data_IF_390230083137
#
_entry.id   IF_390230083137
#
_cell.length_a   1.000
_cell.length_b   1.000
_cell.length_c   1.000
_cell.angle_alpha   90.00
_cell.angle_beta   90.00
_cell.angle_gamma   90.00
#
_symmetry.space_group_name_H-M   'P 1'
#
loop_
_entity.id
_entity.type
_entity.pdbx_description
1 polymer ?
#
# COMPACT_ATOMS: atom_id res chain seq x y z
N UNK A 1 3.87 27.27 -8.34
CA UNK A 1 4.27 25.95 -6.94
C UNK A 1 3.31 26.62 -5.56
N UNK A 2 2.75 25.54 -5.69
CA UNK A 2 2.19 25.42 -4.01
C UNK A 2 2.76 25.14 -2.95
N UNK A 3 3.36 26.12 -2.35
CA UNK A 3 4.14 25.97 -1.19
C UNK A 3 3.01 25.81 -0.24
N UNK A 4 3.16 24.37 -0.02
CA UNK A 4 3.30 23.36 1.01
C UNK A 4 4.12 24.32 2.28
N UNK A 5 3.98 25.40 3.59
CA UNK A 5 4.77 25.86 3.79
C UNK A 5 5.54 25.05 4.43
N UNK A 6 7.62 25.26 4.37
CA UNK A 6 7.87 25.17 5.10
C UNK A 6 7.83 24.42 6.73
N UNK A 7 6.86 24.99 7.57
CA UNK A 7 6.89 24.78 8.76
C UNK A 7 5.49 23.94 9.25
N UNK A 8 5.80 23.00 9.34
CA UNK A 8 5.32 22.16 10.28
C UNK A 8 4.19 22.38 10.92
N UNK A 9 3.65 21.40 10.52
CA UNK A 9 2.09 20.64 10.79
C UNK A 9 3.11 19.95 12.28
N UNK A 10 2.70 20.30 13.62
CA UNK A 10 3.63 19.61 14.93
C UNK A 10 3.21 18.07 14.58
N UNK A 11 1.78 17.45 13.86
CA UNK A 11 1.20 16.32 13.94
C UNK A 11 1.30 15.90 12.62
N UNK A 12 1.31 14.46 12.38
CA UNK A 12 1.10 13.98 10.92
C UNK A 12 -0.62 14.50 10.48
N UNK A 13 -1.13 14.45 11.83
CA UNK A 13 -2.66 14.42 11.33
C UNK A 13 -2.99 16.06 10.94
N UNK A 14 -2.73 17.19 11.47
CA UNK A 14 -2.41 18.34 10.93
C UNK A 14 -2.29 18.61 9.60
N UNK A 15 -0.94 17.65 9.12
CA UNK A 15 -0.70 18.04 8.23
C UNK A 15 -1.25 17.56 6.81
N UNK A 16 -2.58 16.15 7.08
CA UNK A 16 -2.49 15.71 6.47
C UNK A 16 -4.38 16.42 6.51
N UNK A 17 -4.95 17.09 7.51
CA UNK A 17 -5.70 17.62 7.08
C UNK A 17 -5.71 18.78 6.49
N UNK A 18 -4.84 19.26 6.74
CA UNK A 18 -4.74 21.13 5.67
C UNK A 18 -4.13 20.01 3.81
N UNK A 19 -3.26 19.36 4.30
CA UNK A 19 -2.25 19.34 2.56
C UNK A 19 -3.58 18.50 2.05
N UNK A 20 -4.57 17.57 2.48
CA UNK A 20 -5.34 16.54 2.01
C UNK A 20 -6.46 17.20 0.67
N UNK A 21 -7.27 18.42 1.76
CA UNK A 21 -7.99 18.93 0.45
C UNK A 21 -7.16 19.95 -0.60
N UNK A 22 -6.11 20.24 -0.16
CA UNK A 22 -5.29 21.52 -0.82
C UNK A 22 -4.90 20.40 -2.38
N UNK A 23 -4.09 19.43 -2.36
CA UNK A 23 -3.78 18.47 -3.10
C UNK A 23 -4.94 18.09 -3.99
N UNK A 24 -5.97 17.69 -3.55
CA UNK A 24 -7.55 17.33 -3.73
C UNK A 24 -8.28 18.47 -4.64
N UNK A 25 -8.56 19.71 -4.45
CA UNK A 25 -8.61 20.75 -5.27
C UNK A 25 -7.85 21.09 -6.26
N UNK A 26 -6.48 20.99 -6.75
CA UNK A 26 -5.78 20.78 -8.13
C UNK A 26 -6.20 19.35 -8.69
N UNK A 27 -6.17 18.48 -8.26
CA UNK A 27 -6.63 17.24 -9.19
C UNK A 27 -7.72 17.12 -9.42
N UNK A 28 -7.97 17.09 -11.35
CA UNK A 28 -8.78 16.99 -11.99
C UNK A 28 -9.34 15.57 -12.08
N UNK A 29 -8.70 14.74 -11.47
CA UNK A 29 -9.62 12.97 -11.81
C UNK A 29 -9.66 12.75 -13.19
N UNK A 30 -8.47 13.32 -13.98
CA UNK A 30 -8.14 12.56 -14.94
C UNK A 30 -7.55 11.02 -15.35
N UNK A 31 -7.63 10.86 -14.02
CA UNK A 31 -7.68 9.49 -14.72
C UNK A 31 -5.59 8.80 -14.98
N UNK A 32 -4.63 10.38 -15.81
CA UNK A 32 -3.47 10.00 -15.79
C UNK A 32 -2.67 9.24 -15.30
N UNK A 33 -2.43 9.45 -13.86
CA UNK A 33 -1.64 8.91 -13.15
C UNK A 33 -2.32 7.72 -12.67
N UNK A 34 -3.64 7.08 -12.63
CA UNK A 34 -3.63 5.58 -12.34
C UNK A 34 -2.99 4.63 -13.57
N UNK A 35 -3.68 5.46 -14.98
CA UNK A 35 -2.89 4.86 -15.89
C UNK A 35 -1.41 3.92 -16.12
N UNK A 36 -0.36 5.21 -15.79
CA UNK A 36 1.03 5.16 -15.54
C UNK A 36 1.18 4.50 -14.10
N UNK A 37 0.50 4.13 -13.08
CA UNK A 37 0.89 3.02 -11.98
C UNK A 37 0.69 1.91 -12.30
N UNK A 38 2.07 1.08 -12.24
CA UNK A 38 2.61 -0.60 -12.47
C UNK A 38 1.57 -1.28 -11.32
N UNK A 39 1.16 -0.50 -10.00
CA UNK A 39 0.37 -1.35 -9.66
C UNK A 39 -0.95 -1.61 -9.70
N UNK A 40 -1.13 -0.88 -10.89
CA UNK A 40 -2.89 -1.54 -11.60
C UNK A 40 -2.83 -2.88 -11.97
N UNK A 41 -1.83 -3.12 -12.79
CA UNK A 41 -2.10 -5.18 -13.12
C UNK A 41 -1.36 -5.43 -12.01
N UNK A 42 -0.87 -5.01 -11.22
CA UNK A 42 -0.62 -6.30 -9.93
C UNK A 42 -1.74 -6.24 -9.27
N UNK A 43 -2.51 -5.41 -9.33
CA UNK A 43 -4.05 -5.82 -8.34
C UNK A 43 -5.26 -5.64 -8.62
N UNK A 44 -5.35 -6.49 -10.45
CA UNK A 44 -6.20 -6.78 -11.40
C UNK A 44 -7.37 -5.61 -11.60
N UNK A 45 -6.92 -4.36 -11.48
CA UNK A 45 -7.66 -3.16 -11.91
C UNK A 45 -7.38 -2.60 -13.50
N UNK A 46 -6.73 -3.24 -14.34
CA UNK A 46 -6.30 -2.98 -15.39
C UNK A 46 -7.80 -2.61 -16.05
N UNK A 47 -8.83 -2.91 -16.17
CA UNK A 47 -10.15 -2.68 -16.63
C UNK A 47 -10.84 -1.75 -15.95
N UNK A 48 -10.77 -1.16 -14.49
CA UNK A 48 -10.98 -0.36 -13.90
C UNK A 48 -11.22 1.25 -14.36
N UNK A 49 -12.80 2.07 -14.06
CA UNK A 49 -12.49 3.17 -14.83
C UNK A 49 -11.24 4.21 -14.06
N UNK A 50 -10.42 4.75 -15.09
CA UNK A 50 -9.21 5.59 -13.99
C UNK A 50 -9.89 6.85 -13.91
N UNK A 51 -11.48 7.38 -14.45
CA UNK A 51 -12.02 8.62 -14.15
C UNK A 51 -12.46 8.28 -12.32
N UNK A 52 -13.20 7.56 -12.21
CA UNK A 52 -14.21 6.87 -11.45
C UNK A 52 -12.84 6.55 -10.05
N UNK A 53 -11.97 6.04 -10.16
CA UNK A 53 -10.79 5.81 -9.36
C UNK A 53 -9.68 7.05 -8.65
N UNK A 54 -9.99 7.32 -10.01
CA UNK A 54 -9.01 8.78 -9.74
C UNK A 54 -10.29 9.81 -8.81
N UNK A 55 -11.14 9.96 -8.70
CA UNK A 55 -12.24 10.53 -7.94
C UNK A 55 -12.43 10.23 -6.72
N UNK A 56 -12.19 8.75 -6.56
CA UNK A 56 -12.26 8.00 -5.09
C UNK A 56 -11.07 8.60 -4.37
N UNK A 57 -9.93 8.81 -5.33
CA UNK A 57 -8.64 9.29 -4.71
C UNK A 57 -8.88 10.75 -3.99
N UNK A 58 -9.81 11.57 -4.49
CA UNK A 58 -10.05 12.71 -4.46
C UNK A 58 -10.89 12.90 -2.52
N UNK A 59 -11.32 12.00 -2.81
CA UNK A 59 -12.87 11.54 -1.95
C UNK A 59 -12.03 11.11 -0.36
N UNK A 60 -10.86 10.70 -0.58
CA UNK A 60 -10.02 9.53 0.39
C UNK A 60 -9.48 10.60 1.05
N UNK A 61 -8.44 11.70 0.01
CA UNK A 61 -7.97 12.81 0.65
C UNK A 61 -8.32 13.79 1.34
N UNK A 62 -10.15 13.88 1.13
CA UNK A 62 -10.58 14.82 1.89
C UNK A 62 -11.30 14.11 3.08
N UNK A 63 -11.04 12.92 3.40
CA UNK A 63 -11.19 12.04 4.40
C UNK A 63 -12.71 11.34 4.39
N UNK A 64 -13.41 11.91 3.23
CA UNK A 64 -14.24 10.45 2.86
C UNK A 64 -14.06 9.51 2.53
N UNK A 65 -15.06 8.45 2.07
CA UNK A 65 -14.44 7.17 1.83
C UNK A 65 -15.42 7.40 0.35
N UNK A 66 -14.29 6.19 -0.20
CA UNK A 66 -14.30 6.14 -1.52
C UNK A 66 -14.82 4.68 -2.07
N UNK A 67 -15.01 4.38 -3.39
CA UNK A 67 -15.28 2.98 -4.10
C UNK A 67 -14.01 1.74 -3.59
N UNK A 68 -14.47 0.58 -3.70
CA UNK A 68 -13.18 -0.53 -3.31
C UNK A 68 -12.27 -0.48 -4.27
N UNK A 69 -12.13 -0.22 -5.38
CA UNK A 69 -11.26 -0.21 -6.32
C UNK A 69 -10.07 0.84 -6.36
N UNK A 70 -10.39 2.65 -5.96
CA UNK A 70 -9.73 3.22 -5.63
C UNK A 70 -9.08 2.89 -3.81
N UNK A 71 -9.64 2.07 -3.19
CA UNK A 71 -9.47 1.80 -2.05
C UNK A 71 -7.75 0.66 -2.02
N UNK A 72 -8.47 -0.17 -3.03
CA UNK A 72 -7.66 -1.54 -3.44
C UNK A 72 -6.06 -0.86 -4.14
N UNK A 73 -6.00 0.11 -4.77
CA UNK A 73 -5.41 0.71 -5.90
C UNK A 73 -4.50 1.69 -4.85
N UNK A 74 -4.64 2.37 -3.57
CA UNK A 74 -4.55 3.38 -3.30
C UNK A 74 -3.14 2.29 -2.02
N UNK A 75 -4.12 1.42 -1.43
CA UNK A 75 -3.70 0.26 -0.50
C UNK A 75 -2.32 -0.27 -1.36
N UNK A 76 -2.35 -0.46 -2.36
CA UNK A 76 -0.84 -1.15 -3.24
C UNK A 76 0.18 0.04 -3.28
N UNK A 77 -0.20 1.00 -3.08
CA UNK A 77 1.35 1.98 -3.56
C UNK A 77 2.15 1.62 -2.74
N UNK A 78 3.21 1.14 -4.04
CA UNK A 78 4.82 0.89 -3.55
C UNK A 78 5.69 1.89 -4.35
N UNK A 79 5.09 2.96 -4.04
CA UNK A 79 5.84 4.59 -4.50
C UNK A 79 6.81 4.44 -5.68
N UNK A 80 6.55 4.26 -6.72
CA UNK A 80 7.29 3.66 -7.85
C UNK A 80 7.59 5.15 -8.82
N UNK A 81 6.47 6.05 -8.09
CA UNK A 81 7.02 7.90 -8.56
C UNK A 81 6.21 7.91 -9.94
N UNK A 82 5.99 7.17 -10.95
CA UNK A 82 5.51 7.09 -12.22
C UNK A 82 4.02 8.23 -12.34
N UNK A 83 3.87 8.00 -11.74
CA UNK A 83 2.11 9.13 -11.04
C UNK A 83 2.48 10.24 -11.22
N UNK A 84 3.70 10.69 -11.41
CA UNK A 84 4.08 12.25 -10.81
C UNK A 84 4.44 12.77 -12.22
N UNK A 85 5.29 12.38 -13.17
CA UNK A 85 5.39 12.71 -14.47
C UNK A 85 4.28 12.69 -15.07
N UNK A 86 3.55 11.32 -14.84
CA UNK A 86 2.61 11.24 -15.51
C UNK A 86 1.13 12.77 -15.64
N UNK A 87 0.82 13.20 -14.45
CA UNK A 87 0.07 14.36 -14.40
C UNK A 87 0.23 15.61 -14.49
N UNK A 88 -0.80 15.69 -15.34
CA UNK A 88 -0.96 17.53 -15.88
C UNK A 88 -1.29 18.21 -15.27
N UNK A 89 -1.67 18.23 -14.27
CA UNK A 89 -1.10 19.56 -12.97
C UNK A 89 0.09 19.40 -12.12
N UNK A 90 0.65 18.94 -12.53
CA UNK A 90 2.09 19.15 -11.87
C UNK A 90 2.75 20.35 -12.17
N UNK A 91 2.39 21.01 -13.32
CA UNK A 91 2.67 22.63 -13.52
C UNK A 91 1.87 23.22 -12.93
N UNK A 92 0.53 22.84 -11.97
CA UNK A 92 0.10 23.70 -11.04
C UNK A 92 0.36 24.09 -10.07
N UNK A 93 1.69 22.93 -9.08
CA UNK A 93 1.64 22.37 -8.19
C UNK A 93 1.46 21.19 -7.72
N UNK A 94 0.63 20.32 -8.51
CA UNK A 94 -0.43 18.76 -7.99
C UNK A 94 0.98 18.13 -7.72
N UNK A 95 1.52 17.53 -6.28
CA UNK A 95 2.27 15.87 -6.59
C UNK A 95 1.29 15.10 -6.49
N UNK A 96 0.93 14.22 -7.51
CA UNK A 96 0.42 13.13 -7.37
C UNK A 96 0.73 12.21 -6.45
N UNK A 97 1.52 11.65 -6.39
CA UNK A 97 2.40 10.87 -4.93
C UNK A 97 1.93 11.50 -4.26
N UNK A 98 2.44 12.56 -3.74
CA UNK A 98 1.80 12.69 -2.25
C UNK A 98 0.27 12.60 -2.22
N UNK A 99 -0.37 12.91 -3.07
CA UNK A 99 -1.71 13.16 -2.73
C UNK A 99 -2.44 11.76 -2.52
N UNK A 100 -1.94 10.41 -3.80
CA UNK A 100 -2.14 9.17 -3.38
C UNK A 100 -1.36 9.13 -2.05
N UNK A 101 -0.36 9.43 -1.40
CA UNK A 101 0.05 8.74 -0.44
C UNK A 101 -0.77 9.27 0.89
N UNK A 102 -1.40 10.61 1.03
CA UNK A 102 -2.18 11.23 1.87
C UNK A 102 -3.38 10.70 1.96
N UNK A 103 -4.02 10.32 0.84
CA UNK A 103 -4.97 9.29 0.65
C UNK A 103 -5.08 7.80 1.12
N UNK A 104 -3.80 7.32 1.07
CA UNK A 104 -3.93 6.34 1.53
C UNK A 104 -3.74 5.95 3.13
N UNK A 105 -3.33 7.21 3.60
CA UNK A 105 -3.18 7.45 5.27
C UNK A 105 -4.38 7.58 5.58
N UNK A 106 -5.35 8.35 5.11
CA UNK A 106 -6.84 8.66 5.67
C UNK A 106 -7.30 7.33 5.15
N UNK A 107 -7.35 6.94 4.58
CA UNK A 107 -7.89 5.30 4.76
C UNK A 107 -7.73 4.61 5.38
N UNK A 108 -6.57 4.55 5.93
CA UNK A 108 -6.08 3.78 7.15
C UNK A 108 -6.75 4.49 8.45
N UNK A 109 -6.85 5.87 8.89
CA UNK A 109 -7.16 6.55 10.01
C UNK A 109 -8.23 6.62 9.96
N UNK A 110 -8.78 7.59 8.86
CA UNK A 110 -10.30 7.96 9.26
C UNK A 110 -11.13 7.22 8.23
N UNK A 111 -10.78 7.09 7.31
CA UNK A 111 -12.39 5.66 6.79
C UNK A 111 -12.36 4.30 6.75
N UNK A 112 -11.28 3.80 7.74
CA UNK A 112 -10.74 2.55 7.87
C UNK A 112 -10.96 1.50 6.93
N UNK A 113 -11.03 2.04 5.43
CA UNK A 113 -10.95 1.20 4.42
C UNK A 113 -9.90 0.15 3.78
N UNK A 114 -8.46 0.70 4.44
CA UNK A 114 -7.52 -0.06 4.66
C UNK A 114 -6.98 -0.19 5.86
N UNK A 115 -7.37 -2.00 6.19
CA UNK A 115 -6.74 -2.04 7.69
C UNK A 115 -4.93 -2.36 7.86
N UNK A 116 -4.38 -1.54 8.19
CA UNK A 116 -3.40 -1.39 8.93
C UNK A 116 -1.86 -2.59 8.71
N UNK A 117 -2.87 -3.38 9.39
CA UNK A 117 -2.36 -5.18 9.26
C UNK A 117 -2.61 -6.08 8.00
N UNK A 118 -3.03 -5.55 7.03
CA UNK A 118 -3.09 -6.75 5.83
C UNK A 118 -2.09 -7.13 4.67
N UNK A 119 -1.33 -5.77 4.94
CA UNK A 119 -0.58 -5.95 3.53
C UNK A 119 0.62 -6.71 4.05
N UNK A 120 1.35 -7.27 5.09
CA UNK A 120 1.89 -8.32 5.11
C UNK A 120 1.45 -9.73 5.00
N UNK A 121 0.40 -10.45 4.91
CA UNK A 121 -0.29 -11.54 5.13
C UNK A 121 -0.62 -11.72 3.75
N UNK A 122 -1.22 -11.21 2.84
CA UNK A 122 -1.46 -11.46 1.50
C UNK A 122 -0.23 -12.35 0.40
N UNK A 123 0.99 -11.32 0.28
CA UNK A 123 2.72 -11.60 0.28
C UNK A 123 3.14 -13.18 0.70
N UNK A 124 3.04 -13.06 1.90
CA UNK A 124 3.24 -14.70 2.75
C UNK A 124 2.10 -15.91 2.90
N UNK A 125 0.71 -15.32 2.12
CA UNK A 125 -0.13 -16.52 1.48
C UNK A 125 -0.14 -17.27 0.50
N UNK A 126 0.32 -16.61 -0.51
CA UNK A 126 0.50 -16.84 -1.85
C UNK A 126 1.80 -18.10 -2.39
N UNK A 127 2.94 -18.00 -1.51
CA UNK A 127 3.89 -18.93 -1.25
C UNK A 127 4.28 -20.15 -0.40
N UNK A 128 3.45 -20.41 0.25
CA UNK A 128 3.00 -21.26 0.99
C UNK A 128 1.79 -22.62 1.24
N UNK A 129 0.93 -21.80 0.28
CA UNK A 129 -0.09 -22.78 0.04
C UNK A 129 0.00 -23.88 -1.07
N UNK A 130 1.03 -24.25 -2.37
CA UNK A 130 1.07 -24.73 -3.02
C UNK A 130 1.92 -26.15 -2.83
N UNK A 131 2.44 -26.16 -1.66
CA UNK A 131 2.96 -27.67 -1.23
C UNK A 131 2.94 -28.28 -0.73
N UNK A 132 1.46 -28.32 0.16
CA UNK A 132 0.81 -29.15 0.88
C UNK A 132 -0.78 -29.26 0.70
N UNK A 133 -0.55 -30.00 -0.30
CA UNK A 133 -2.02 -31.04 -0.88
C UNK A 133 -1.69 -31.85 -1.78
N UNK A 134 -0.79 -32.94 -1.97
CA UNK A 134 -1.05 -34.19 -3.29
C UNK A 134 -0.91 -34.98 -1.86
N UNK A 135 -2.20 -35.95 -1.03
CA UNK A 135 -2.42 -36.91 -1.10
C UNK A 135 -1.02 -38.16 -0.92
N UNK A 136 -0.07 -38.21 -0.55
CA UNK A 136 0.55 -39.27 -0.24
C UNK A 136 0.94 -39.19 1.56
N UNK A 137 1.01 -40.35 1.77
CA UNK A 137 0.84 -40.33 3.38
C UNK A 137 2.22 -41.33 3.75
N UNK A 138 3.44 -40.05 4.05
CA UNK A 138 4.36 -40.60 4.86
C UNK A 138 5.48 -39.49 4.59
N UNK A 139 5.44 -38.99 5.83
CA UNK A 139 6.54 -38.41 6.50
C UNK A 139 7.31 -38.72 7.97
N UNK A 140 8.34 -39.42 7.68
CA UNK A 140 9.36 -39.36 9.35
C UNK A 140 9.70 -37.80 9.48
N UNK A 141 9.69 -37.93 10.67
CA UNK A 141 10.29 -36.51 11.24
C UNK A 141 9.35 -35.46 11.06
N UNK A 142 8.74 -34.95 12.18
CA UNK A 142 7.70 -33.72 12.21
C UNK A 142 8.08 -32.37 12.09
N UNK A 143 6.89 -31.78 11.94
CA UNK A 143 7.00 -30.23 11.99
C UNK A 143 6.70 -29.94 13.47
N UNK A 144 8.09 -30.21 13.93
CA UNK A 144 7.65 -29.49 16.00
C UNK A 144 8.58 -28.03 15.47
N UNK A 145 7.57 -26.97 16.29
CA UNK A 145 7.96 -25.54 16.32
C UNK A 145 8.59 -25.78 17.79
N UNK A 146 9.88 -25.25 17.97
CA UNK A 146 10.65 -25.20 19.33
C UNK A 146 11.18 -23.81 19.50
N UNK A 147 10.79 -23.01 20.29
CA UNK A 147 11.04 -21.45 20.78
C UNK A 147 12.17 -21.89 22.42
N UNK A 148 13.48 -21.03 22.00
CA UNK A 148 14.33 -20.27 22.67
C UNK A 148 15.28 -21.80 23.59
N UNK A 149 16.55 -21.90 23.51
CA UNK A 149 17.26 -21.51 24.57
C UNK A 149 18.78 -21.67 23.92
N UNK A 150 19.19 -20.58 24.16
CA UNK A 150 20.81 -21.05 24.77
C UNK A 150 21.46 -21.93 25.41
N UNK A 151 22.21 -23.21 25.09
CA UNK A 151 23.29 -23.58 25.93
C UNK A 151 24.22 -24.56 24.77
N UNK A 152 25.34 -23.84 25.25
CA UNK A 152 26.73 -24.83 24.85
C UNK A 152 26.97 -26.08 24.79
N UNK A 153 27.26 -26.88 23.87
CA UNK A 153 28.22 -28.12 24.23
C UNK A 153 28.67 -28.79 23.12
N UNK A 154 30.13 -28.44 22.74
CA UNK A 154 31.19 -29.30 22.26
C UNK A 154 30.47 -30.65 21.61
N UNK A 155 30.89 -30.67 19.86
CA UNK A 155 31.28 -31.68 19.61
C UNK A 155 32.43 -32.32 20.07
N UNK A 156 32.24 -33.45 19.72
CA UNK A 156 33.79 -34.34 19.13
C UNK A 156 33.90 -35.87 19.81
N UNK A 157 33.95 -37.16 19.44
CA UNK A 157 34.38 -38.07 18.86
C UNK A 157 33.54 -39.39 18.26
N UNK A 158 34.13 -39.68 17.12
CA UNK A 158 33.93 -41.03 16.87
C UNK A 158 35.36 -41.58 16.76
N UNK A 159 35.81 -43.28 16.22
CA UNK A 159 34.89 -44.14 16.91
C UNK A 159 35.55 -45.30 17.52
N UNK A 160 34.90 -46.38 17.86
CA UNK A 160 34.92 -47.87 17.21
C UNK A 160 33.47 -48.99 18.08
#
# INVERSE_FOLDING_TARGET
MTKLQPARSETTEAFLAQAGPELASLCTACGACFDACPMVKHVDLAGADAKAVTRGLQQLARGEAADADTATWVGACAKSGLCRSACPQQGAGLDAMLLVRIARQRAINDTRQLRAKMILRRFRASRYSRACNSRTRSWPNGCEREPHHILVRLQHAPPC
#
